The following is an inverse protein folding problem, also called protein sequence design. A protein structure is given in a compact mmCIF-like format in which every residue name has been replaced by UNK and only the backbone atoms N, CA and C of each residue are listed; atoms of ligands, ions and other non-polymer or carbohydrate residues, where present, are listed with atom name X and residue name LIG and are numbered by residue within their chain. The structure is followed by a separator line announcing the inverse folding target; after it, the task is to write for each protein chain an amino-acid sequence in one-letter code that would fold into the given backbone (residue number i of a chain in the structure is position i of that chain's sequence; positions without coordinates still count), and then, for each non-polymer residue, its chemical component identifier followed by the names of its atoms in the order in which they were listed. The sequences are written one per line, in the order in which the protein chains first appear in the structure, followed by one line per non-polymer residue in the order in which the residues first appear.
data_IF_904884027064
#
_entry.id   IF_904884027064
#
_cell.length_a   1.000
_cell.length_b   1.000
_cell.length_c   1.000
_cell.angle_alpha   90.00
_cell.angle_beta   90.00
_cell.angle_gamma   90.00
#
_symmetry.space_group_name_H-M   'P 1'
#
loop_
_entity.id
_entity.type
_entity.pdbx_description
1 polymer ?
#
# COMPACT_ATOMS: atom_id res chain seq x y z
N UNK A 1 -29.30 61.31 -27.80
CA UNK A 1 -29.78 60.67 -28.82
C UNK A 1 -29.73 59.43 -28.42
N UNK A 2 -30.33 58.55 -28.64
CA UNK A 2 -30.23 57.17 -28.39
C UNK A 2 -30.24 56.16 -29.75
N UNK A 3 -29.24 55.26 -29.86
CA UNK A 3 -29.21 54.43 -30.99
C UNK A 3 -29.02 52.84 -30.19
N UNK A 4 -29.66 51.98 -30.51
CA UNK A 4 -30.19 50.65 -29.63
C UNK A 4 -29.66 49.58 -29.76
N UNK A 5 -29.03 48.32 -29.14
CA UNK A 5 -29.63 47.03 -29.58
C UNK A 5 -28.80 46.06 -30.94
N UNK A 6 -28.34 45.47 -30.36
CA UNK A 6 -28.40 43.65 -30.70
C UNK A 6 -27.17 43.12 -30.60
N UNK A 7 -27.75 42.06 -29.34
CA UNK A 7 -27.34 40.68 -29.34
C UNK A 7 -25.97 40.30 -30.13
N UNK A 8 -25.26 39.59 -29.11
CA UNK A 8 -24.96 38.01 -29.60
C UNK A 8 -24.20 37.82 -28.14
N UNK A 9 -25.75 37.50 -27.18
CA UNK A 9 -25.29 36.13 -26.07
C UNK A 9 -24.51 35.23 -26.96
N UNK A 10 -23.10 35.24 -27.08
CA UNK A 10 -22.41 33.15 -27.14
C UNK A 10 -22.62 32.37 -26.09
N UNK A 11 -24.09 31.93 -26.15
CA UNK A 11 -24.42 30.76 -24.72
C UNK A 11 -23.70 29.70 -25.78
N UNK A 12 -22.40 29.55 -25.03
CA UNK A 12 -21.52 28.32 -25.12
C UNK A 12 -22.45 27.16 -24.68
N UNK A 13 -22.92 26.44 -25.48
CA UNK A 13 -23.83 25.04 -25.10
C UNK A 13 -23.21 24.10 -24.97
N UNK A 14 -22.84 23.88 -23.64
CA UNK A 14 -21.73 22.80 -23.31
C UNK A 14 -22.22 21.70 -23.29
N UNK A 15 -22.39 20.71 -24.78
CA UNK A 15 -22.81 19.34 -24.87
C UNK A 15 -22.63 18.24 -23.24
N UNK A 16 -23.50 18.22 -23.52
CA UNK A 16 -23.24 16.87 -22.06
C UNK A 16 -23.17 15.90 -22.69
N UNK A 17 -21.83 15.65 -23.66
CA UNK A 17 -21.38 14.11 -23.73
C UNK A 17 -20.90 13.19 -22.97
N UNK A 18 -22.04 12.74 -22.06
CA UNK A 18 -21.33 12.18 -20.99
C UNK A 18 -20.64 10.69 -21.25
N UNK A 19 -19.77 10.46 -20.19
CA UNK A 19 -19.16 8.74 -20.79
C UNK A 19 -18.21 8.70 -21.93
N UNK A 20 -17.15 8.95 -21.66
CA UNK A 20 -15.81 8.21 -21.94
C UNK A 20 -15.97 6.92 -21.90
N UNK A 21 -16.14 6.49 -21.86
CA UNK A 21 -16.14 4.62 -22.09
C UNK A 21 -15.03 4.51 -21.63
N UNK A 22 -14.20 4.71 -20.58
CA UNK A 22 -12.91 3.65 -20.32
C UNK A 22 -13.30 2.33 -20.97
N UNK A 23 -13.09 1.94 -22.04
CA UNK A 23 -12.95 0.51 -22.85
C UNK A 23 -11.64 0.01 -21.91
N UNK A 24 -12.90 -1.50 -21.02
CA UNK A 24 -11.42 -2.23 -19.96
C UNK A 24 -11.22 -3.35 -21.22
N UNK A 25 -10.77 -3.19 -22.14
CA UNK A 25 -9.38 -3.52 -23.26
C UNK A 25 -8.45 -3.01 -23.25
N UNK A 26 -7.17 -4.09 -22.60
CA UNK A 26 -6.08 -4.10 -22.41
C UNK A 26 -5.29 -3.35 -21.50
N UNK A 27 -5.52 -3.99 -20.13
CA UNK A 27 -4.38 -4.14 -19.22
C UNK A 27 -4.15 -5.64 -20.07
N UNK A 28 -3.59 -5.53 -20.96
CA UNK A 28 -2.17 -6.32 -21.73
C UNK A 28 -0.83 -6.01 -20.74
N UNK A 29 -0.48 -6.77 -20.24
CA UNK A 29 0.83 -6.86 -19.75
C UNK A 29 1.78 -6.56 -19.60
N UNK A 30 1.74 -4.85 -19.87
CA UNK A 30 2.69 -4.15 -19.87
C UNK A 30 3.74 -4.44 -19.25
N UNK A 31 5.20 -3.96 -19.94
CA UNK A 31 6.42 -4.17 -18.85
C UNK A 31 6.14 -3.31 -18.27
N UNK A 32 6.26 -3.29 -16.28
CA UNK A 32 6.70 -2.59 -15.60
C UNK A 32 7.24 -1.47 -16.24
N UNK A 33 6.78 -0.36 -16.01
CA UNK A 33 8.08 1.12 -16.46
C UNK A 33 9.12 1.03 -15.88
N UNK A 34 9.86 1.73 -16.05
CA UNK A 34 11.01 1.63 -15.63
C UNK A 34 11.15 2.38 -13.70
N UNK A 35 9.77 3.46 -13.78
CA UNK A 35 9.56 4.36 -13.23
C UNK A 35 9.33 3.40 -12.04
N UNK A 36 7.89 2.27 -12.39
CA UNK A 36 7.13 1.58 -11.86
C UNK A 36 8.42 0.36 -10.96
N UNK A 37 8.74 0.35 -11.60
CA UNK A 37 9.86 -0.97 -10.85
C UNK A 37 10.81 -0.10 -10.11
N UNK A 38 11.50 1.39 -10.30
CA UNK A 38 12.02 2.06 -8.96
C UNK A 38 11.05 2.25 -7.52
N UNK A 39 9.96 2.57 -7.98
CA UNK A 39 9.17 2.67 -6.92
C UNK A 39 9.12 1.84 -6.16
N UNK A 40 8.17 0.23 -7.23
CA UNK A 40 8.23 -1.29 -6.26
C UNK A 40 9.62 -1.51 -5.56
N UNK A 41 10.69 -1.19 -5.65
CA UNK A 41 11.98 -1.15 -5.27
C UNK A 41 11.82 -0.28 -3.79
N UNK A 42 11.47 0.72 -3.81
CA UNK A 42 11.62 1.74 -2.59
C UNK A 42 10.53 0.92 -1.72
N UNK A 43 9.38 0.72 -2.42
CA UNK A 43 7.89 0.22 -1.69
C UNK A 43 8.33 -1.10 -1.00
N UNK A 44 9.69 -2.03 -1.22
CA UNK A 44 10.24 -3.20 -0.87
C UNK A 44 10.69 -2.70 0.36
N UNK A 45 11.56 -1.60 0.10
CA UNK A 45 12.12 -1.54 1.57
C UNK A 45 11.54 -0.65 2.56
N UNK A 46 10.48 -0.04 1.96
CA UNK A 46 9.73 0.48 3.42
C UNK A 46 8.98 -0.65 4.62
N UNK A 47 8.44 -1.83 3.23
CA UNK A 47 7.92 -2.72 3.54
C UNK A 47 8.95 -3.78 4.57
N UNK A 48 9.89 -4.12 4.01
CA UNK A 48 10.86 -4.27 5.26
C UNK A 48 11.82 -3.84 6.36
N UNK A 49 11.38 -2.68 6.06
CA UNK A 49 11.56 -1.85 7.34
C UNK A 49 10.56 -1.75 8.81
N UNK A 50 9.69 -1.71 8.10
CA UNK A 50 8.31 -2.36 8.73
C UNK A 50 8.10 -3.23 9.38
N UNK A 51 8.52 -4.68 8.95
CA UNK A 51 8.93 -5.66 9.29
C UNK A 51 9.40 -5.70 10.79
N UNK A 52 11.15 -5.14 10.41
CA UNK A 52 11.96 -4.87 11.22
C UNK A 52 11.72 -4.39 12.53
N UNK A 53 10.74 -2.91 12.00
CA UNK A 53 9.92 -2.32 13.20
C UNK A 53 8.93 -2.94 13.94
N UNK A 54 8.64 -4.00 13.67
CA UNK A 54 7.51 -4.98 14.02
C UNK A 54 8.06 -5.78 15.40
N UNK A 55 8.47 -6.49 14.60
CA UNK A 55 10.02 -7.84 15.33
C UNK A 55 10.40 -7.00 16.62
N UNK A 56 10.53 -5.80 16.47
CA UNK A 56 11.63 -4.83 17.43
C UNK A 56 10.42 -4.71 18.63
N UNK A 57 9.44 -4.20 18.26
CA UNK A 57 7.88 -4.03 18.99
C UNK A 57 7.66 -5.30 19.85
N UNK A 58 7.64 -6.45 19.09
CA UNK A 58 7.55 -7.88 19.81
C UNK A 58 8.26 -8.10 20.65
N UNK A 59 9.75 -7.85 20.65
CA UNK A 59 10.77 -8.48 21.54
C UNK A 59 10.99 -7.63 22.64
N UNK A 60 10.36 -5.94 22.51
CA UNK A 60 10.32 -5.12 23.74
C UNK A 60 8.99 -5.86 24.59
N UNK A 61 7.99 -5.94 23.83
CA UNK A 61 6.87 -6.62 24.60
C UNK A 61 6.65 -7.79 24.85
N UNK A 62 7.58 -8.86 24.37
CA UNK A 62 7.98 -9.75 25.43
C UNK A 62 9.19 -9.81 26.42
N UNK A 63 9.82 -8.71 26.41
CA UNK A 63 11.01 -8.75 27.31
C UNK A 63 9.77 -7.92 28.88
N UNK A 64 8.85 -7.33 28.38
CA UNK A 64 8.26 -6.37 29.78
C UNK A 64 6.95 -7.63 30.18
N UNK A 65 6.79 -8.38 29.40
CA UNK A 65 5.75 -9.19 29.89
C UNK A 65 6.44 -10.21 30.50
N UNK A 66 7.87 -10.79 29.97
CA UNK A 66 9.00 -11.82 31.32
C UNK A 66 9.09 -10.94 32.48
N UNK A 67 9.36 -9.67 32.56
CA UNK A 67 9.78 -8.66 33.84
C UNK A 67 8.14 -8.40 34.54
N UNK A 68 6.98 -8.12 33.96
CA UNK A 68 5.82 -8.46 34.40
C UNK A 68 5.50 -9.56 35.13
N UNK A 69 5.73 -10.82 34.83
CA UNK A 69 5.51 -11.90 35.41
C UNK A 69 6.33 -12.44 36.35
N UNK A 70 7.27 -12.04 36.01
CA UNK A 70 8.36 -12.21 37.34
C UNK A 70 8.25 -11.66 38.57
N UNK A 71 6.95 -10.21 38.60
CA UNK A 71 6.98 -9.47 39.49
C UNK A 71 5.21 -9.62 39.95
N UNK A 72 4.68 -10.14 39.44
CA UNK A 72 2.84 -10.53 39.63
C UNK A 72 2.61 -11.84 39.90
N UNK A 73 1.78 -11.58 41.06
CA UNK A 73 0.87 -12.43 41.12
C UNK A 73 -0.40 -11.83 40.57
N UNK A 74 -0.84 -12.71 40.01
CA UNK A 74 -2.37 -13.09 38.89
C UNK A 74 -3.34 -12.03 38.93
N UNK A 75 -3.18 -11.12 37.77
CA UNK A 75 -4.43 -10.59 37.20
C UNK A 75 -4.14 -9.33 36.16
N UNK A 76 -3.30 -9.14 35.04
CA UNK A 76 -3.14 -8.07 33.85
C UNK A 76 -3.40 -9.12 32.31
N UNK A 77 -4.33 -8.11 32.00
CA UNK A 77 -4.54 -8.61 30.44
C UNK A 77 -3.53 -8.86 29.68
N UNK A 78 -4.05 -10.33 29.25
CA UNK A 78 -3.02 -10.90 28.85
C UNK A 78 -2.47 -10.41 27.47
N UNK A 79 -0.89 -10.10 27.74
CA UNK A 79 -0.11 -9.73 26.95
C UNK A 79 0.26 -10.51 26.04
N UNK A 80 -0.20 -11.68 25.53
CA UNK A 80 -0.53 -12.68 24.48
C UNK A 80 -1.58 -11.93 23.34
N UNK A 81 -2.20 -11.20 23.71
CA UNK A 81 -3.59 -10.54 22.59
C UNK A 81 -2.49 -9.64 21.93
N UNK A 82 -1.79 -8.61 22.67
CA UNK A 82 -0.76 -7.38 21.81
C UNK A 82 0.02 -8.36 21.15
N UNK A 83 1.08 -9.38 21.32
CA UNK A 83 1.76 -10.04 20.80
C UNK A 83 1.28 -10.60 19.51
N UNK A 84 -0.02 -11.58 19.66
CA UNK A 84 -1.00 -12.15 18.47
C UNK A 84 -1.02 -11.05 17.50
N UNK A 85 -1.56 -10.01 18.32
CA UNK A 85 -1.91 -8.48 16.66
C UNK A 85 -0.39 -8.40 16.51
N UNK A 86 0.68 -8.23 16.84
CA UNK A 86 1.51 -7.99 16.21
C UNK A 86 2.55 -9.28 15.35
N UNK A 87 2.45 -10.55 15.27
CA UNK A 87 2.45 -11.58 14.55
C UNK A 87 1.29 -11.19 13.30
N UNK A 88 -0.12 -10.73 13.78
CA UNK A 88 -0.48 -11.12 12.68
C UNK A 88 -0.44 -10.14 11.39
N UNK A 89 -0.17 -8.57 12.09
CA UNK A 89 0.62 -7.86 11.36
C UNK A 89 2.06 -7.59 10.51
N UNK A 90 2.74 -8.33 10.96
CA UNK A 90 3.73 -9.15 10.30
C UNK A 90 3.62 -9.77 9.26
N UNK A 91 2.59 -11.26 9.13
CA UNK A 91 2.26 -12.15 8.18
C UNK A 91 1.20 -10.95 7.52
N UNK A 92 0.54 -9.80 7.44
CA UNK A 92 0.14 -8.95 6.53
C UNK A 92 0.63 -7.99 5.61
N UNK A 93 2.24 -7.64 6.33
CA UNK A 93 3.03 -6.80 5.21
C UNK A 93 4.04 -7.74 4.63
N UNK A 94 4.37 -9.01 5.14
CA UNK A 94 5.08 -10.27 4.12
C UNK A 94 4.42 -10.23 3.37
N UNK A 95 2.81 -10.59 3.02
CA UNK A 95 2.04 -11.09 1.99
C UNK A 95 1.74 -9.60 1.52
N UNK A 96 2.18 -8.23 1.94
CA UNK A 96 2.43 -7.47 0.56
C UNK A 96 3.54 -7.31 0.17
N UNK A 97 4.66 -7.68 0.27
CA UNK A 97 6.18 -7.56 -0.08
C UNK A 97 5.62 -8.78 -1.04
N UNK A 98 5.59 -9.90 -0.69
CA UNK A 98 5.21 -10.90 -1.87
C UNK A 98 4.26 -10.65 -2.71
N UNK A 99 3.15 -9.46 -2.35
CA UNK A 99 2.38 -9.48 -3.71
C UNK A 99 3.15 -8.41 -4.58
N UNK A 100 3.66 -7.63 -4.13
CA UNK A 100 4.83 -6.71 -4.65
C UNK A 100 5.70 -6.79 -5.99
N UNK A 101 6.39 -8.11 -4.98
CA UNK A 101 7.46 -8.88 -5.77
C UNK A 101 6.90 -9.53 -6.93
N UNK A 102 5.82 -10.38 -6.58
CA UNK A 102 4.93 -11.30 -7.64
C UNK A 102 4.96 -10.04 -8.77
N UNK A 103 3.84 -8.65 -8.94
CA UNK A 103 3.78 -7.84 -9.81
C UNK A 103 5.47 -7.16 -10.59
N UNK A 104 6.12 -7.51 -9.80
CA UNK A 104 7.48 -6.61 -10.11
C UNK A 104 8.68 -7.17 -9.82
N UNK A 105 8.97 -8.30 -10.73
CA UNK A 105 10.12 -9.31 -10.87
C UNK A 105 11.25 -8.51 -11.07
N UNK A 106 12.13 -8.18 -10.18
CA UNK A 106 13.58 -7.91 -10.65
C UNK A 106 13.93 -8.64 -11.92
N UNK A 107 14.89 -7.61 -12.35
CA UNK A 107 15.65 -8.30 -14.01
C UNK A 107 16.76 -9.56 -13.20
N UNK A 108 16.68 -9.66 -12.49
CA UNK A 108 17.91 -10.87 -11.84
C UNK A 108 16.73 -12.32 -10.89
N UNK A 109 15.32 -11.84 -11.01
CA UNK A 109 14.78 -13.09 -10.83
C UNK A 109 14.28 -13.72 -11.88
N UNK A 110 13.72 -13.30 -13.01
CA UNK A 110 14.15 -14.00 -14.35
C UNK A 110 14.57 -14.65 -15.14
N UNK A 111 16.15 -14.83 -13.83
CA UNK A 111 17.23 -15.49 -14.68
C UNK A 111 17.48 -16.30 -13.33
N UNK A 112 16.59 -16.66 -12.60
CA UNK A 112 16.69 -18.03 -11.91
C UNK A 112 15.87 -19.45 -11.97
N UNK A 113 15.45 -19.34 -13.17
CA UNK A 113 14.54 -20.66 -13.62
C UNK A 113 15.66 -21.31 -14.92
N UNK A 114 16.37 -22.06 -14.29
CA UNK A 114 17.28 -22.96 -14.88
C UNK A 114 17.45 -24.25 -14.05
#
# INVERSE_FOLDING_TARGET
MPIPSNATATRRTVRPGAVGGRSRFEAESRPAHRADLAQSRLFAALLLDEIADLEDQMTVLERRTRRAQATAQTGVESPTDALLALRRRVLEVQRMLDALRRRFPGEGDSLRVI
#
